data_IF_361208042888
#
_entry.id   IF_361208042888
#
_cell.length_a   1.000
_cell.length_b   1.000
_cell.length_c   1.000
_cell.angle_alpha   90.00
_cell.angle_beta   90.00
_cell.angle_gamma   90.00
#
_symmetry.space_group_name_H-M   'P 1'
#
loop_
_entity.id
_entity.type
_entity.pdbx_description
1 polymer ?
#
# COMPACT_ATOMS: atom_id res chain seq x y z
N UNK A 1 -7.41 10.38 3.04
CA UNK A 1 -8.74 9.73 2.65
C UNK A 1 -8.86 9.98 0.92
N UNK A 2 -9.63 8.69 0.69
CA UNK A 2 -10.11 8.66 -0.73
C UNK A 2 -11.49 8.66 -0.83
N UNK A 3 -11.89 10.02 -0.87
CA UNK A 3 -13.78 10.24 -1.15
C UNK A 3 -14.26 9.85 -2.78
N UNK A 4 -16.08 9.84 -2.88
CA UNK A 4 -16.29 9.95 -3.82
C UNK A 4 -15.59 10.81 -5.33
N UNK A 5 -15.57 12.25 -4.71
CA UNK A 5 -14.58 12.79 -5.90
C UNK A 5 -13.58 13.59 -5.57
N UNK A 6 -13.09 13.51 -4.40
CA UNK A 6 -12.13 14.25 -3.94
C UNK A 6 -10.90 13.49 -2.87
N UNK A 7 -9.72 13.60 -3.01
CA UNK A 7 -8.52 12.81 -2.61
C UNK A 7 -8.13 14.00 -1.43
N UNK A 8 -8.14 13.82 0.11
CA UNK A 8 -7.63 14.58 1.05
C UNK A 8 -6.51 13.79 1.55
N UNK A 9 -5.40 14.59 1.69
CA UNK A 9 -4.22 13.88 2.88
C UNK A 9 -3.89 15.21 3.84
N UNK A 10 -3.67 14.89 5.19
CA UNK A 10 -3.53 15.59 5.97
C UNK A 10 -2.32 14.98 7.15
N UNK A 11 -1.54 16.11 7.27
CA UNK A 11 -0.27 15.84 7.71
C UNK A 11 0.25 16.71 8.71
N UNK A 12 0.66 16.07 10.07
CA UNK A 12 0.86 16.59 11.35
C UNK A 12 2.30 17.42 11.12
N UNK A 13 2.47 18.61 11.17
CA UNK A 13 3.66 19.36 10.88
C UNK A 13 4.44 19.37 12.11
N UNK A 14 6.02 19.00 12.06
CA UNK A 14 6.95 19.31 13.49
C UNK A 14 6.62 20.63 13.98
N UNK A 15 6.20 21.38 13.80
CA UNK A 15 5.83 23.14 14.51
C UNK A 15 4.17 22.55 15.11
N UNK A 16 3.52 21.11 15.21
CA UNK A 16 2.41 20.66 15.51
C UNK A 16 0.89 21.05 14.82
N UNK A 17 0.89 22.23 13.68
CA UNK A 17 -0.04 22.43 13.20
C UNK A 17 -0.13 21.13 12.27
N UNK A 18 -1.53 21.36 11.18
CA UNK A 18 -2.04 20.43 10.33
C UNK A 18 -1.93 21.11 8.62
N UNK A 19 -0.97 20.35 8.16
CA UNK A 19 -0.90 20.71 6.92
C UNK A 19 -1.87 19.72 6.03
N UNK A 20 -2.43 20.00 5.10
CA UNK A 20 -3.78 19.90 4.14
C UNK A 20 -3.57 19.73 2.72
N UNK A 21 -3.91 18.78 2.02
CA UNK A 21 -3.69 18.76 0.38
C UNK A 21 -5.04 18.24 0.26
N UNK A 22 -5.59 18.98 -0.74
CA UNK A 22 -6.95 18.60 -1.41
C UNK A 22 -7.06 18.34 -2.79
N UNK A 23 -6.94 17.26 -3.26
CA UNK A 23 -6.84 17.49 -4.45
C UNK A 23 -8.68 16.38 -5.48
N UNK A 24 -8.73 17.19 -6.28
CA UNK A 24 -10.14 16.45 -7.39
C UNK A 24 -9.27 15.29 -7.28
N UNK A 25 -10.37 14.13 -7.64
CA UNK A 25 -10.10 12.83 -8.41
C UNK A 25 -10.11 13.21 -10.02
N UNK A 26 -9.12 12.65 -10.68
CA UNK A 26 -9.48 12.22 -12.19
C UNK A 26 -10.42 12.10 -12.56
N UNK A 27 -10.99 12.29 -13.72
CA UNK A 27 -12.61 11.18 -14.33
C UNK A 27 -12.31 9.95 -14.76
N UNK A 28 -10.79 9.70 -14.72
CA UNK A 28 -10.73 8.13 -15.00
C UNK A 28 -10.77 6.93 -13.83
N UNK A 29 -10.61 7.60 -12.73
CA UNK A 29 -10.53 7.29 -11.41
C UNK A 29 -12.10 7.35 -10.63
N UNK A 30 -13.23 8.05 -11.53
CA UNK A 30 -14.54 8.37 -11.31
C UNK A 30 -15.37 7.93 -12.37
N UNK A 31 -15.39 7.48 -13.89
CA UNK A 31 -15.74 7.06 -15.08
C UNK A 31 -17.03 5.89 -14.71
N UNK A 32 -17.17 5.54 -16.17
CA UNK A 32 -17.95 4.44 -16.29
C UNK A 32 -16.92 3.05 -16.35
N UNK A 33 -15.79 2.97 -16.69
CA UNK A 33 -15.14 1.75 -17.11
C UNK A 33 -14.62 1.32 -15.37
N UNK A 34 -14.61 1.77 -14.55
CA UNK A 34 -14.67 1.19 -13.04
C UNK A 34 -16.18 0.41 -12.47
N UNK A 35 -16.75 0.69 -13.23
CA UNK A 35 -18.46 -0.41 -13.31
C UNK A 35 -17.99 -1.88 -14.37
N UNK A 36 -17.13 -1.61 -14.86
CA UNK A 36 -16.75 -2.94 -15.78
C UNK A 36 -15.98 -3.91 -14.78
N UNK A 37 -16.76 -5.55 -14.77
CA UNK A 37 -15.47 -6.35 -13.75
C UNK A 37 -14.06 -6.58 -14.62
N UNK A 38 -13.28 -6.73 -13.64
CA UNK A 38 -11.64 -6.83 -14.12
C UNK A 38 -11.42 -5.76 -14.67
N UNK A 39 -11.63 -5.07 -15.05
CA UNK A 39 -10.99 -3.75 -15.50
C UNK A 39 -11.26 -2.57 -14.20
N UNK A 40 -12.30 -3.14 -13.65
CA UNK A 40 -12.36 -1.95 -12.62
C UNK A 40 -11.23 -2.44 -11.39
N UNK A 41 -10.51 -3.69 -11.29
CA UNK A 41 -9.57 -3.80 -10.51
C UNK A 41 -8.13 -3.38 -10.51
N UNK A 42 -7.92 -3.52 -11.95
CA UNK A 42 -6.80 -2.76 -12.63
C UNK A 42 -6.96 -1.23 -12.20
N UNK A 43 -7.89 -0.47 -12.50
CA UNK A 43 -8.23 1.21 -12.30
C UNK A 43 -7.75 1.58 -10.91
N UNK A 44 -8.32 0.26 -10.13
CA UNK A 44 -8.65 1.01 -8.74
C UNK A 44 -7.01 0.46 -7.90
N UNK A 45 -6.89 -0.29 -8.44
CA UNK A 45 -5.39 -1.01 -7.94
C UNK A 45 -4.05 0.43 -8.60
N UNK A 46 -4.06 0.33 -9.90
CA UNK A 46 -3.42 2.03 -10.44
C UNK A 46 -3.71 3.08 -9.52
N UNK A 47 -4.81 3.50 -9.40
CA UNK A 47 -5.36 4.83 -8.48
C UNK A 47 -4.94 4.39 -7.18
N UNK A 48 -5.21 3.56 -6.45
CA UNK A 48 -4.00 3.45 -5.00
C UNK A 48 -2.85 3.55 -4.86
N UNK A 49 -2.26 2.80 -6.07
CA UNK A 49 -0.94 2.77 -6.25
C UNK A 49 -0.08 4.52 -5.91
N UNK A 50 -0.60 5.17 -7.33
CA UNK A 50 -0.54 6.62 -7.70
C UNK A 50 -0.76 7.29 -6.49
N UNK A 51 -2.12 7.24 -5.93
CA UNK A 51 -2.47 8.16 -4.61
C UNK A 51 -1.55 7.87 -3.57
N UNK A 52 -1.59 6.83 -3.17
CA UNK A 52 -0.81 6.39 -1.96
C UNK A 52 0.65 6.89 -2.34
N UNK A 53 1.36 6.91 -3.28
CA UNK A 53 2.63 7.43 -3.34
C UNK A 53 2.50 8.64 -3.37
N UNK A 54 2.01 9.22 -4.01
CA UNK A 54 1.23 11.19 -3.84
C UNK A 54 1.42 11.50 -2.32
N UNK A 55 0.32 10.78 -1.76
CA UNK A 55 0.35 11.18 -0.47
C UNK A 55 1.28 10.94 0.66
N UNK A 56 2.00 9.79 0.22
CA UNK A 56 3.39 9.46 1.02
C UNK A 56 4.69 10.48 0.79
N UNK A 57 5.07 10.72 -0.51
CA UNK A 57 5.97 12.56 -0.90
C UNK A 57 5.24 13.44 -0.09
N UNK A 58 4.20 13.38 -0.07
CA UNK A 58 3.49 15.13 0.10
C UNK A 58 4.02 15.18 2.04
N UNK A 59 3.87 13.83 2.83
CA UNK A 59 4.01 13.93 3.96
C UNK A 59 5.30 13.49 4.12
N UNK A 60 5.98 13.35 3.49
CA UNK A 60 7.76 12.90 3.57
C UNK A 60 7.95 14.66 3.45
N UNK A 61 7.49 15.54 2.28
CA UNK A 61 8.11 16.77 2.56
C UNK A 61 7.98 17.69 2.89
N UNK A 62 6.44 17.41 3.50
CA UNK A 62 5.53 18.42 5.16
C UNK A 62 6.93 18.29 6.53
N UNK A 63 7.03 16.76 6.57
CA UNK A 63 7.78 16.52 7.60
C UNK A 63 9.56 17.07 7.62
N UNK A 64 10.05 17.13 6.28
CA UNK A 64 11.25 17.88 5.66
C UNK A 64 11.20 19.63 5.62
N UNK A 65 10.37 20.16 5.68
CA UNK A 65 10.07 21.72 5.46
C UNK A 65 11.08 22.32 6.55
N UNK A 66 11.24 22.22 7.53
CA UNK A 66 12.69 22.93 7.85
C UNK A 66 13.67 22.24 8.16
N UNK A 67 14.38 21.74 7.10
CA UNK A 67 15.77 21.36 6.89
C UNK A 67 16.02 21.32 5.52
N UNK A 68 15.84 21.92 4.82
CA UNK A 68 15.96 22.51 2.94
C UNK A 68 16.41 21.68 2.54
N UNK A 69 16.58 20.03 2.82
CA UNK A 69 17.31 19.14 2.20
C UNK A 69 15.95 18.60 1.20
N UNK A 70 16.15 18.93 -0.36
CA UNK A 70 15.34 18.19 -0.93
C UNK A 70 15.50 16.92 -0.93
N UNK A 71 14.93 15.59 -1.23
CA UNK A 71 15.20 14.25 -1.55
C UNK A 71 15.36 14.60 -2.82
N UNK A 72 16.59 14.01 -3.27
CA UNK A 72 17.10 14.17 -4.83
C UNK A 72 16.16 13.03 -4.99
N UNK A 73 15.81 13.49 -6.57
CA UNK A 73 14.54 12.18 -7.43
C UNK A 73 15.01 11.41 -7.84
N UNK A 74 16.87 11.38 -7.93
CA UNK A 74 17.10 10.01 -8.13
C UNK A 74 17.23 9.14 -7.05
N UNK A 75 17.43 9.26 -6.26
CA UNK A 75 17.68 8.48 -5.00
C UNK A 75 16.15 7.90 -4.47
N UNK A 76 14.81 8.33 -5.00
CA UNK A 76 13.33 8.18 -4.76
C UNK A 76 13.78 6.62 -5.77
N UNK A 77 13.92 6.94 -7.14
CA UNK A 77 14.24 6.08 -8.26
C UNK A 77 14.84 5.05 -7.78
N UNK A 78 16.23 5.28 -7.39
CA UNK A 78 17.11 4.37 -6.55
C UNK A 78 16.09 3.21 -5.49
N UNK A 79 15.92 3.82 -4.50
CA UNK A 79 15.04 3.10 -3.66
C UNK A 79 13.41 2.35 -3.98
N UNK A 80 13.03 2.67 -5.38
CA UNK A 80 12.01 2.62 -6.18
C UNK A 80 12.29 1.02 -6.96
N UNK A 81 13.63 1.16 -7.65
CA UNK A 81 14.00 0.17 -7.92
C UNK A 81 14.65 -0.76 -6.92
N UNK A 82 15.21 -0.92 -6.17
CA UNK A 82 15.54 -1.69 -5.40
C UNK A 82 14.78 -2.47 -4.70
N UNK A 83 13.51 -1.47 -4.09
CA UNK A 83 12.10 -2.30 -3.28
C UNK A 83 11.27 -3.18 -4.58
N UNK A 84 11.41 -2.81 -5.42
CA UNK A 84 10.56 -3.56 -6.87
C UNK A 84 11.63 -4.94 -6.65
N UNK A 85 12.75 -4.97 -6.94
CA UNK A 85 14.35 -5.71 -7.20
C UNK A 85 13.69 -6.86 -5.58
N UNK A 86 13.77 -6.67 -4.14
CA UNK A 86 13.47 -7.10 -3.35
C UNK A 86 12.07 -7.48 -3.32
N UNK A 87 11.21 -7.01 -4.24
CA UNK A 87 9.72 -7.82 -4.18
C UNK A 87 9.98 -8.74 -4.99
N UNK A 88 10.50 -8.89 -6.09
CA UNK A 88 10.17 -9.73 -7.18
C UNK A 88 11.20 -11.08 -6.28
N UNK A 89 12.24 -10.93 -5.98
CA UNK A 89 13.30 -11.93 -5.32
C UNK A 89 12.93 -12.52 -4.46
N UNK A 90 12.01 -11.82 -3.31
CA UNK A 90 11.23 -12.35 -2.21
C UNK A 90 9.60 -12.92 -2.62
N UNK A 91 8.79 -12.50 -3.16
CA UNK A 91 8.03 -12.96 -3.76
C UNK A 91 7.43 -13.55 -4.97
N UNK A 92 8.48 -13.69 -5.72
CA UNK A 92 8.57 -14.62 -7.11
C UNK A 92 9.66 -15.27 -7.11
N UNK A 93 10.85 -15.49 -7.06
CA UNK A 93 11.85 -15.92 -6.97
C UNK A 93 12.32 -17.01 -6.04
N UNK A 94 12.17 -16.69 -4.39
CA UNK A 94 11.98 -17.18 -3.58
C UNK A 94 10.99 -18.49 -3.16
N UNK A 95 9.94 -18.13 -3.79
CA UNK A 95 8.80 -19.62 -3.58
C UNK A 95 9.05 -20.63 -4.54
N UNK A 96 9.83 -20.03 -6.04
CA UNK A 96 9.68 -20.74 -7.09
C UNK A 96 11.14 -21.61 -6.88
N UNK A 97 12.15 -20.90 -6.07
CA UNK A 97 13.66 -21.52 -5.82
C UNK A 97 12.82 -22.90 -4.90
N UNK A 98 12.62 -22.59 -3.52
CA UNK A 98 11.92 -23.48 -2.97
C UNK A 98 11.24 -24.45 -3.17
N UNK A 99 10.47 -24.22 -4.21
CA UNK A 99 9.58 -25.50 -4.55
C UNK A 99 10.27 -26.25 -5.42
N UNK A 100 11.32 -26.03 -6.36
CA UNK A 100 11.88 -26.54 -7.14
C UNK A 100 13.15 -27.39 -6.32
N UNK A 101 13.17 -27.36 -5.32
CA UNK A 101 14.23 -27.87 -4.34
C UNK A 101 13.58 -29.35 -3.81
N UNK A 102 12.55 -29.26 -3.50
CA UNK A 102 11.31 -30.01 -3.42
C UNK A 102 10.61 -31.07 -4.47
N UNK A 103 10.97 -30.62 -6.14
CA UNK A 103 10.83 -30.57 -7.04
C UNK A 103 11.28 -32.45 -6.94
N UNK A 104 12.51 -33.14 -6.70
CA UNK A 104 12.73 -34.51 -6.77
C UNK A 104 11.26 -35.26 -5.92
N UNK A 105 11.01 -34.74 -4.73
CA UNK A 105 10.11 -35.74 -4.23
C UNK A 105 8.49 -35.38 -4.60
N UNK A 106 8.09 -34.80 -5.15
CA UNK A 106 7.04 -34.31 -6.09
C UNK A 106 6.68 -35.09 -7.49
N UNK A 107 6.07 -36.02 -7.28
CA UNK A 107 5.53 -36.92 -8.73
C UNK A 107 4.40 -36.76 -9.50
N UNK A 108 3.86 -35.62 -8.71
CA UNK A 108 2.37 -34.76 -9.71
C UNK A 108 2.88 -33.00 -9.54
N UNK A 109 2.21 -32.75 -10.50
CA UNK A 109 2.22 -31.32 -10.77
C UNK A 109 0.86 -30.76 -10.15
N UNK A 110 -0.10 -30.85 -10.04
CA UNK A 110 -0.51 -30.53 -8.58
C UNK A 110 -0.29 -30.58 -7.51
N UNK A 111 0.27 -31.44 -7.25
CA UNK A 111 0.55 -31.15 -5.90
C UNK A 111 2.26 -30.02 -5.44
N UNK A 112 2.31 -30.25 -6.52
CA UNK A 112 3.41 -28.84 -6.62
C UNK A 112 3.03 -27.89 -7.03
N UNK A 113 1.98 -27.46 -7.46
CA UNK A 113 0.98 -26.51 -7.46
C UNK A 113 0.70 -25.85 -6.22
N UNK A 114 -0.02 -26.60 -5.57
CA UNK A 114 -0.50 -27.02 -4.28
C UNK A 114 0.89 -26.07 -2.88
N UNK A 115 1.59 -26.86 -3.22
CA UNK A 115 3.04 -26.87 -2.03
C UNK A 115 3.56 -25.20 -2.78
N UNK A 116 3.48 -24.81 -3.88
CA UNK A 116 4.04 -23.66 -4.35
C UNK A 116 2.96 -22.77 -4.07
N UNK A 117 1.45 -22.84 -4.10
CA UNK A 117 0.49 -21.73 -3.20
C UNK A 117 0.97 -21.81 -2.04
N UNK A 118 1.11 -22.86 -0.92
CA UNK A 118 1.25 -22.59 0.08
C UNK A 118 2.44 -22.02 0.69
N UNK A 119 3.75 -22.63 -0.07
CA UNK A 119 4.72 -21.55 0.44
C UNK A 119 4.46 -20.13 0.08
N UNK A 120 4.58 -19.46 -1.22
CA UNK A 120 3.75 -18.21 -1.48
C UNK A 120 3.23 -17.69 -0.21
N UNK A 121 1.76 -18.64 0.00
CA UNK A 121 0.51 -17.92 1.20
C UNK A 121 1.51 -17.59 3.03
N UNK A 122 2.66 -18.53 3.00
CA UNK A 122 3.29 -18.77 4.14
C UNK A 122 4.31 -17.25 4.12
N UNK A 123 5.20 -17.30 3.00
CA UNK A 123 6.00 -16.26 2.86
C UNK A 123 5.51 -14.84 3.26
N UNK A 124 3.98 -14.66 2.47
CA UNK A 124 3.14 -13.39 2.19
C UNK A 124 2.72 -12.96 3.97
N UNK A 125 2.51 -13.99 4.65
CA UNK A 125 2.06 -13.98 5.93
C UNK A 125 3.09 -14.07 6.72
N UNK A 126 4.37 -14.34 6.63
CA UNK A 126 5.71 -13.93 7.78
C UNK A 126 6.06 -12.61 7.44
N UNK A 127 6.26 -12.39 5.45
CA UNK A 127 6.28 -11.02 5.35
C UNK A 127 5.35 -9.78 6.31
N UNK A 128 3.99 -10.06 6.29
CA UNK A 128 3.41 -9.10 6.71
C UNK A 128 3.86 -9.14 8.83
N UNK A 129 3.97 -9.94 9.22
CA UNK A 129 4.28 -10.08 10.64
C UNK A 129 5.40 -9.62 11.01
N UNK A 130 6.22 -10.07 9.81
CA UNK A 130 7.54 -8.75 10.17
C UNK A 130 8.05 -7.73 9.77
N UNK A 131 7.20 -6.76 9.04
CA UNK A 131 6.86 -5.95 8.83
C UNK A 131 6.38 -4.88 9.95
N UNK A 132 5.24 -5.91 9.98
CA UNK A 132 4.30 -5.23 11.45
C UNK A 132 5.13 -5.21 12.91
N UNK A 133 6.55 -5.53 12.94
CA UNK A 133 7.08 -5.10 14.04
C UNK A 133 7.75 -3.78 13.98
N UNK A 134 7.84 -3.38 12.83
CA UNK A 134 8.50 -2.06 12.28
C UNK A 134 7.08 -1.07 12.97
N UNK A 135 7.64 -0.23 14.09
CA UNK A 135 6.41 0.83 15.15
C UNK A 135 5.69 1.48 14.05
N UNK A 136 6.66 2.19 13.07
CA UNK A 136 5.44 2.97 12.07
C UNK A 136 5.14 2.51 10.94
N UNK A 137 5.00 1.50 10.74
CA UNK A 137 4.40 0.26 9.71
C UNK A 137 2.99 -0.04 10.68
N UNK A 138 3.62 -1.01 11.98
CA UNK A 138 2.08 -1.05 12.89
C UNK A 138 1.05 0.37 12.99
N UNK A 139 2.00 1.52 12.81
CA UNK A 139 0.97 2.57 13.28
C UNK A 139 -0.10 2.48 11.60
N UNK A 140 0.48 2.71 10.76
CA UNK A 140 0.07 2.54 9.67
C UNK A 140 -1.13 1.57 9.08
N UNK A 141 -0.75 0.66 9.89
CA UNK A 141 -1.71 -0.64 9.75
C UNK A 141 -3.02 -0.42 10.64
N UNK A 142 -3.01 -0.07 11.98
CA UNK A 142 -3.33 0.79 13.03
C UNK A 142 -4.29 1.71 12.50
N UNK A 143 -3.87 2.72 11.37
CA UNK A 143 -4.80 3.97 11.07
C UNK A 143 -5.71 3.48 9.96
N UNK A 144 -5.17 2.52 8.90
CA UNK A 144 -5.85 1.76 8.28
C UNK A 144 -7.41 1.00 8.96
N UNK A 145 -7.01 0.43 9.89
CA UNK A 145 -8.63 -0.09 10.44
C UNK A 145 -9.17 1.04 10.89
N UNK A 146 -8.53 1.97 11.63
CA UNK A 146 -9.36 2.77 12.37
C UNK A 146 -9.63 3.73 10.94
N UNK A 147 -9.28 3.97 10.08
CA UNK A 147 -10.14 5.00 8.74
C UNK A 147 -11.69 4.14 8.28
N UNK A 148 -11.46 2.83 8.01
CA UNK A 148 -12.54 2.09 7.86
C UNK A 148 -13.72 2.22 8.98
N UNK A 149 -13.37 2.15 10.03
CA UNK A 149 -14.35 2.18 11.16
C UNK A 149 -14.81 3.76 10.96
N UNK A 150 -14.39 4.83 10.93
CA UNK A 150 -14.63 6.09 10.56
C UNK A 150 -15.42 6.43 9.37
N UNK A 151 -15.21 5.80 8.67
CA UNK A 151 -15.65 5.80 7.17
C UNK A 151 -16.76 5.11 7.18
N UNK A 152 -16.89 4.11 7.87
CA UNK A 152 -18.34 2.94 8.34
C UNK A 152 -19.59 4.01 9.31
N UNK A 153 -19.01 4.59 10.09
CA UNK A 153 -19.61 5.79 11.34
C UNK A 153 -20.06 6.74 11.07
N UNK A 154 -19.25 7.32 9.69
CA UNK A 154 -20.22 8.49 9.11
C UNK A 154 -21.24 7.72 8.14
N UNK A 155 -21.02 7.18 7.09
CA UNK A 155 -21.90 6.42 6.21
C UNK A 155 -23.19 5.99 6.71
N UNK A 156 -23.21 5.66 8.48
CA UNK A 156 -24.61 5.03 9.12
C UNK A 156 -24.96 6.34 10.14
N UNK A 157 -24.13 7.36 9.63
CA UNK A 157 -25.07 9.04 10.10
C UNK A 157 -24.48 8.82 11.78
N UNK A 158 -23.48 8.11 12.40
CA UNK A 158 -23.33 7.87 13.54
C UNK A 158 -22.15 9.48 13.91
N UNK A 159 -22.73 9.57 15.14
CA UNK A 159 -21.65 10.55 15.61
C UNK A 159 -20.03 10.43 15.50
N UNK A 160 -19.27 10.99 15.22
CA UNK A 160 -18.24 11.49 15.12
C UNK A 160 -17.04 12.03 16.40
N UNK A 161 -17.21 11.11 17.55
CA UNK A 161 -16.67 11.87 18.93
C UNK A 161 -15.21 11.70 18.80
N UNK A 162 -14.36 12.28 18.91
CA UNK A 162 -12.87 11.81 19.14
C UNK A 162 -13.01 11.51 20.52
N UNK A 163 -13.34 11.03 21.41
CA UNK A 163 -12.74 10.32 22.50
C UNK A 163 -13.42 8.96 22.88
#
# INVERSE_FOLDING_TARGET
MRGQKTMVTAVRRPSGELAIDTKPLPAIYTGWMRRAPLIRGVIVLIEALVLGIKSLLYSANVSLEDEEEEISGWLVWAMVAVSLAFAVALFFMTPLFLTKLLDPYIGSSLVFNLIEGFIRLAIFIAYLKLMALVPDIRRVFAYHGAEHKAVNAYEDGAALEVE
#
